data_IF_161116857434
#
_entry.id   IF_161116857434
#
_cell.length_a   1.000
_cell.length_b   1.000
_cell.length_c   1.000
_cell.angle_alpha   90.00
_cell.angle_beta   90.00
_cell.angle_gamma   90.00
#
_symmetry.space_group_name_H-M   'P 1'
#
loop_
_entity.id
_entity.type
_entity.pdbx_description
1 polymer ?
#
# COMPACT_ATOMS: atom_id res chain seq x y z
N UNK A 1 -15.60 15.93 12.49
CA UNK A 1 -15.07 15.96 11.30
C UNK A 1 -13.62 15.14 11.56
N UNK A 2 -13.25 15.21 12.31
CA UNK A 2 -12.17 15.06 11.93
C UNK A 2 -11.33 13.46 11.70
N UNK A 3 -12.64 12.43 11.85
CA UNK A 3 -12.49 11.22 11.61
C UNK A 3 -12.91 11.39 10.34
N UNK A 4 -13.84 12.14 9.61
CA UNK A 4 -14.23 11.79 8.18
C UNK A 4 -12.63 12.18 7.01
N UNK A 5 -12.10 13.32 7.65
CA UNK A 5 -10.85 13.85 7.10
C UNK A 5 -10.15 12.86 7.29
N UNK A 6 -9.52 11.94 8.27
CA UNK A 6 -8.71 10.90 8.55
C UNK A 6 -9.30 9.64 7.56
N UNK A 7 -10.53 9.45 8.02
CA UNK A 7 -11.02 8.25 6.89
C UNK A 7 -10.49 8.44 4.91
N UNK A 8 -11.04 9.54 4.75
CA UNK A 8 -10.91 10.06 3.27
C UNK A 8 -9.19 9.64 2.82
N UNK A 9 -8.08 10.48 4.08
CA UNK A 9 -6.41 9.89 3.82
C UNK A 9 -6.37 8.36 3.57
N UNK A 10 -6.82 7.40 4.22
CA UNK A 10 -6.78 6.13 4.41
C UNK A 10 -7.39 5.90 2.79
N UNK A 11 -8.51 5.77 2.37
CA UNK A 11 -8.89 5.38 1.34
C UNK A 11 -8.10 5.63 -0.07
N UNK A 12 -7.52 7.31 -0.08
CA UNK A 12 -6.52 7.75 -1.05
C UNK A 12 -5.39 6.98 -0.73
N UNK A 13 -4.64 6.76 0.63
CA UNK A 13 -3.20 6.44 0.37
C UNK A 13 -3.26 4.68 0.70
N UNK A 14 -4.35 4.27 0.67
CA UNK A 14 -4.74 2.38 0.77
C UNK A 14 -4.94 2.33 -0.69
N UNK A 15 -5.80 3.27 -1.12
CA UNK A 15 -5.94 2.48 -2.59
C UNK A 15 -5.15 2.63 -3.54
N UNK A 16 -4.03 4.04 -3.13
CA UNK A 16 -3.22 4.44 -3.93
C UNK A 16 -1.97 3.39 -3.90
N UNK A 17 -1.51 2.46 -2.66
CA UNK A 17 -0.81 1.29 -2.54
C UNK A 17 -1.33 -0.06 -3.37
N UNK A 18 -2.87 -0.59 -3.32
CA UNK A 18 -3.30 -1.55 -3.90
C UNK A 18 -3.03 -1.12 -5.16
N UNK A 19 -3.55 0.61 -6.14
CA UNK A 19 -2.60 0.10 -7.28
C UNK A 19 -1.50 0.15 -7.67
N UNK A 20 -0.48 0.65 -6.96
CA UNK A 20 0.81 0.32 -6.98
C UNK A 20 1.41 -1.20 -6.83
N UNK A 21 0.99 -1.69 -6.33
CA UNK A 21 0.79 -3.54 -5.67
C UNK A 21 0.72 -3.88 -7.06
N UNK A 22 -0.49 -3.98 -7.48
CA UNK A 22 -1.14 -4.38 -8.35
C UNK A 22 -0.29 -4.06 -10.30
N UNK A 23 0.14 -3.10 -10.15
CA UNK A 23 0.75 -2.93 -11.22
C UNK A 23 2.25 -3.40 -10.97
N UNK A 24 2.74 -3.81 -10.16
CA UNK A 24 3.97 -3.88 -9.49
C UNK A 24 3.85 -5.94 -9.76
N UNK A 25 2.60 -6.32 -9.30
CA UNK A 25 2.46 -8.23 -9.45
C UNK A 25 2.09 -8.62 -10.49
N UNK A 26 1.09 -7.37 -11.31
CA UNK A 26 -0.27 -8.08 -12.21
C UNK A 26 0.20 -7.20 -13.46
N UNK A 27 1.14 -6.51 -13.64
CA UNK A 27 1.15 -5.07 -15.08
C UNK A 27 -0.64 -4.69 -15.04
N UNK A 28 -1.19 -4.34 -14.10
CA UNK A 28 -2.69 -3.83 -14.00
C UNK A 28 -2.20 -2.28 -14.52
N UNK A 29 -3.03 -1.78 -15.13
CA UNK A 29 -3.07 -0.26 -15.41
C UNK A 29 -1.85 0.35 -16.20
N UNK A 30 -0.94 -0.98 -17.05
CA UNK A 30 -0.64 -0.08 -17.70
C UNK A 30 1.08 -0.89 -16.70
N UNK A 31 0.81 -0.91 -15.91
CA UNK A 31 1.96 -0.88 -14.86
C UNK A 31 2.99 -2.11 -15.63
N UNK A 32 4.79 -1.99 -15.29
CA UNK A 32 5.42 -2.64 -15.51
C UNK A 32 5.80 -3.69 -15.45
N UNK A 33 4.80 -4.55 -14.51
CA UNK A 33 4.71 -5.90 -13.69
C UNK A 33 5.84 -5.85 -13.13
N UNK A 34 5.96 -7.32 -12.87
CA UNK A 34 6.90 -8.28 -11.97
C UNK A 34 8.71 -7.80 -12.67
N UNK A 35 8.21 -8.37 -14.20
CA UNK A 35 9.96 -8.01 -14.94
C UNK A 35 10.20 -7.09 -15.38
N UNK A 36 9.28 -6.11 -15.57
CA UNK A 36 10.04 -4.32 -15.55
C UNK A 36 10.43 -3.67 -14.26
N UNK A 37 9.52 -4.80 -13.13
CA UNK A 37 9.89 -3.78 -11.72
C UNK A 37 11.22 -3.84 -11.15
N UNK A 38 11.72 -5.83 -11.38
CA UNK A 38 12.69 -5.96 -11.20
C UNK A 38 14.06 -5.73 -12.09
N UNK A 39 13.44 -5.62 -13.11
CA UNK A 39 14.78 -5.01 -13.95
C UNK A 39 15.03 -3.05 -13.64
N UNK A 40 14.08 -2.92 -13.32
CA UNK A 40 14.29 -1.29 -12.34
C UNK A 40 14.66 -1.41 -11.09
N UNK A 41 14.58 -2.24 -10.43
CA UNK A 41 15.58 -2.74 -9.18
C UNK A 41 17.13 -2.81 -9.59
N UNK A 42 17.11 -4.07 -10.29
CA UNK A 42 18.36 -4.40 -10.58
C UNK A 42 19.29 -3.43 -10.98
N UNK A 43 18.99 -2.00 -11.94
CA UNK A 43 19.20 -1.52 -12.22
C UNK A 43 19.60 0.08 -11.01
N UNK A 44 19.14 0.15 -10.14
CA UNK A 44 19.84 0.57 -8.85
C UNK A 44 20.23 -0.01 -7.90
N UNK A 45 20.79 -1.76 -8.34
CA UNK A 45 21.51 -2.83 -7.76
C UNK A 45 21.03 -3.49 -6.72
N UNK A 46 19.62 -3.44 -6.32
CA UNK A 46 18.81 -4.03 -5.69
C UNK A 46 18.39 -5.23 -6.23
N UNK A 47 19.59 -6.41 -5.84
CA UNK A 47 19.27 -8.00 -6.08
C UNK A 47 19.07 -8.41 -5.10
N UNK A 48 18.37 -9.61 -5.62
CA UNK A 48 17.69 -10.17 -6.80
C UNK A 48 16.79 -9.49 -7.26
N UNK A 49 16.43 -8.67 -8.09
CA UNK A 49 14.96 -7.87 -8.51
C UNK A 49 13.92 -8.46 -8.38
N UNK A 50 13.87 -9.57 -8.91
CA UNK A 50 12.42 -10.40 -9.48
C UNK A 50 12.01 -10.55 -7.93
N UNK A 51 12.45 -11.36 -7.00
CA UNK A 51 12.42 -11.48 -5.66
C UNK A 51 12.20 -10.55 -4.81
N UNK A 52 12.83 -9.17 -5.28
CA UNK A 52 11.99 -7.92 -4.63
C UNK A 52 10.93 -7.28 -4.82
N UNK A 53 11.12 -7.62 -6.16
CA UNK A 53 9.82 -6.70 -6.97
C UNK A 53 8.18 -7.59 -6.23
N UNK A 54 8.29 -9.29 -6.27
CA UNK A 54 7.29 -9.15 -5.74
C UNK A 54 7.11 -9.50 -4.05
N UNK A 55 8.42 -9.13 -3.29
CA UNK A 55 8.42 -8.44 -2.12
C UNK A 55 7.61 -7.07 -1.80
N UNK A 56 7.75 -6.18 -2.74
CA UNK A 56 7.46 -4.52 -2.74
C UNK A 56 6.21 -4.76 -3.43
N UNK A 57 5.61 -5.46 -4.28
CA UNK A 57 4.70 -5.85 -4.97
C UNK A 57 3.15 -6.26 -3.58
N UNK A 58 3.74 -7.22 -3.20
CA UNK A 58 2.95 -8.08 -2.01
C UNK A 58 2.50 -7.20 -0.70
N UNK A 59 3.79 -6.40 0.07
CA UNK A 59 4.06 -5.41 0.66
C UNK A 59 2.94 -4.40 0.34
N UNK A 60 2.27 -3.71 -0.61
CA UNK A 60 1.94 -2.41 -1.45
C UNK A 60 0.78 -2.92 -1.36
N UNK A 61 0.46 -4.42 -2.09
CA UNK A 61 -1.11 -4.64 -2.25
C UNK A 61 -1.61 -4.73 -0.87
N UNK A 62 -1.29 -5.51 0.01
CA UNK A 62 -1.45 -5.80 1.32
C UNK A 62 -1.38 -4.90 2.37
N UNK A 63 -0.67 -3.92 1.91
CA UNK A 63 -0.53 -2.84 3.19
C UNK A 63 -1.73 -2.31 2.43
N UNK A 64 -2.36 -2.13 1.42
CA UNK A 64 -3.02 -0.80 1.12
C UNK A 64 -4.33 -1.56 0.97
N UNK A 65 -4.73 -2.95 0.85
CA UNK A 65 -5.82 -3.59 1.44
C UNK A 65 -6.13 -3.01 3.08
N UNK A 66 -5.06 -3.60 4.01
CA UNK A 66 -5.06 -3.02 5.56
C UNK A 66 -4.93 -2.05 5.71
N UNK A 67 -4.96 -0.70 5.21
CA UNK A 67 -5.70 0.83 5.36
C UNK A 67 -6.67 0.80 5.35
N UNK A 68 -7.71 -0.27 5.79
CA UNK A 68 -8.93 -0.69 5.78
C UNK A 68 -9.56 0.90 7.36
N UNK A 69 -10.79 0.77 7.24
CA UNK A 69 -11.29 1.75 8.58
C UNK A 69 -10.92 1.35 9.30
N UNK A 70 -10.21 1.24 10.32
CA UNK A 70 -9.99 1.13 12.18
C UNK A 70 -11.20 2.26 12.50
N UNK A 71 -12.33 0.97 12.70
CA UNK A 71 -12.98 1.70 13.60
C UNK A 71 -12.42 1.66 15.29
N UNK A 72 -11.81 2.80 15.55
CA UNK A 72 -11.57 2.96 16.62
C UNK A 72 -12.69 2.69 17.84
N UNK A 73 -12.75 1.86 18.30
CA UNK A 73 -13.85 2.23 19.61
C UNK A 73 -13.25 2.80 20.41
N UNK A 74 -12.97 4.02 20.87
CA UNK A 74 -12.32 4.61 21.28
C UNK A 74 -13.14 4.24 22.97
N UNK A 75 -11.88 3.55 23.36
CA UNK A 75 -12.76 2.66 24.95
C UNK A 75 -12.32 4.27 26.01
N UNK A 76 -13.12 5.06 26.55
CA UNK A 76 -12.88 5.56 27.37
C UNK A 76 -12.53 7.02 27.30
N UNK A 77 -13.56 7.65 27.07
CA UNK A 77 -13.37 9.20 27.37
C UNK A 77 -12.94 9.63 28.54
N UNK A 78 -11.59 9.99 28.47
CA UNK A 78 -11.15 10.47 29.99
C UNK A 78 -12.36 11.73 30.56
N UNK A 79 -12.86 11.02 31.69
CA UNK A 79 -13.84 12.14 32.83
C UNK A 79 -12.84 13.27 32.86
N UNK A 80 -13.49 14.18 32.43
CA UNK A 80 -13.16 15.84 33.08
C UNK A 80 -13.78 15.73 34.18
N UNK A 81 -13.26 15.79 35.24
CA UNK A 81 -13.62 16.08 37.09
C UNK A 81 -15.09 16.34 37.10
#
# INVERSE_FOLDING_TARGET
MEDLGLLIVRLIVGGLFLAHGAQKLFGWFGGAGLSGTAGWLESIDVKPGFFMAMMVGLIELIGGCAAEPRSYHIAGGIPAE
#
